data_IF_840424796061
#
_entry.id   IF_840424796061
#
_cell.length_a   1.000
_cell.length_b   1.000
_cell.length_c   1.000
_cell.angle_alpha   90.00
_cell.angle_beta   90.00
_cell.angle_gamma   90.00
#
_symmetry.space_group_name_H-M   'P 1'
#
loop_
_entity.id
_entity.type
_entity.pdbx_description
1 polymer ?
#
# COMPACT_ATOMS: atom_id res chain seq x y z
N UNK A 1 8.81 -6.90 -19.56
CA UNK A 1 8.67 -8.42 -19.29
C UNK A 1 7.01 -8.60 -18.51
N UNK A 2 6.46 -9.65 -19.04
CA UNK A 2 5.26 -9.99 -18.44
C UNK A 2 5.65 -10.15 -16.51
N UNK A 3 4.88 -9.30 -15.74
CA UNK A 3 5.15 -10.13 -14.45
C UNK A 3 4.04 -11.09 -14.26
N UNK A 4 4.52 -12.31 -13.32
CA UNK A 4 3.64 -13.05 -12.76
C UNK A 4 2.48 -12.99 -11.73
N UNK A 5 1.34 -13.85 -11.67
CA UNK A 5 0.75 -13.23 -10.66
C UNK A 5 0.52 -15.08 -9.92
N UNK A 6 1.21 -14.86 -8.27
CA UNK A 6 0.79 -15.45 -7.55
C UNK A 6 -0.38 -15.80 -6.38
N UNK A 7 -0.38 -17.47 -6.49
CA UNK A 7 -1.76 -17.33 -4.84
C UNK A 7 -0.85 -17.39 -3.66
N UNK A 8 -0.74 -16.89 -2.71
CA UNK A 8 -0.12 -16.39 -1.69
C UNK A 8 -1.36 -16.42 -0.47
N UNK A 9 -0.87 -16.61 1.18
CA UNK A 9 -1.69 -16.48 1.96
C UNK A 9 -1.19 -15.43 2.66
N UNK A 10 -2.15 -15.02 3.51
CA UNK A 10 -1.70 -13.85 4.56
C UNK A 10 -1.35 -14.14 5.65
N UNK A 11 -1.62 -15.42 6.16
CA UNK A 11 -1.54 -16.48 7.55
C UNK A 11 0.59 -16.08 7.73
N UNK A 12 1.11 -15.82 6.77
CA UNK A 12 2.10 -15.92 6.41
C UNK A 12 3.18 -14.82 5.96
N UNK A 13 1.94 -13.70 5.75
CA UNK A 13 2.59 -12.45 4.98
C UNK A 13 4.16 -11.65 5.40
N UNK A 14 4.72 -12.16 6.66
CA UNK A 14 5.75 -11.47 6.55
C UNK A 14 6.92 -12.33 6.09
N UNK A 15 6.61 -13.50 5.65
CA UNK A 15 7.53 -14.42 4.87
C UNK A 15 7.82 -14.30 3.29
N UNK A 16 7.08 -13.37 3.03
CA UNK A 16 7.35 -13.03 1.21
C UNK A 16 7.12 -11.82 1.07
N UNK A 17 5.97 -10.83 1.96
CA UNK A 17 6.00 -9.21 1.62
C UNK A 17 7.67 -8.96 2.67
N UNK A 18 8.75 -8.85 2.08
CA UNK A 18 9.84 -8.68 3.11
C UNK A 18 10.34 -7.36 2.40
N UNK A 19 11.40 -6.65 2.62
CA UNK A 19 12.74 -5.63 1.97
C UNK A 19 13.69 -6.74 1.69
N UNK A 20 14.09 -6.36 0.62
CA UNK A 20 14.79 -6.87 -0.82
C UNK A 20 16.12 -6.03 -0.52
N UNK A 21 15.72 -4.53 -0.05
CA UNK A 21 16.66 -3.61 -0.72
C UNK A 21 16.72 -2.53 0.58
N UNK A 22 17.91 -1.53 0.68
CA UNK A 22 17.63 -0.32 1.39
C UNK A 22 17.23 0.40 0.39
N UNK A 23 16.09 1.32 1.13
CA UNK A 23 15.48 2.56 0.65
C UNK A 23 15.37 3.92 1.68
N UNK A 24 16.33 3.71 2.79
CA UNK A 24 15.99 5.19 3.01
C UNK A 24 14.55 5.21 4.28
N UNK A 25 13.76 4.36 3.55
CA UNK A 25 12.56 4.22 4.25
C UNK A 25 12.68 4.92 5.69
N UNK A 26 11.71 5.90 6.20
CA UNK A 26 11.43 6.55 8.07
C UNK A 26 11.12 5.33 8.24
N UNK A 27 11.34 4.61 9.78
CA UNK A 27 10.64 4.05 10.75
C UNK A 27 9.50 3.88 10.76
N UNK A 28 8.42 4.97 10.54
CA UNK A 28 7.20 5.12 10.43
C UNK A 28 6.66 4.39 9.54
N UNK A 29 7.25 3.97 8.23
CA UNK A 29 6.93 3.40 6.66
C UNK A 29 7.54 2.17 6.76
N UNK A 30 8.41 1.72 7.67
CA UNK A 30 8.48 0.52 7.24
C UNK A 30 7.79 -0.49 7.89
N UNK A 31 7.44 -1.87 6.97
CA UNK A 31 6.32 -2.90 7.60
C UNK A 31 5.22 -2.90 6.33
N UNK A 32 4.20 -3.90 7.07
CA UNK A 32 2.99 -4.61 6.18
C UNK A 32 1.80 -3.20 6.69
N UNK A 33 1.11 -3.27 6.15
CA UNK A 33 -0.10 -2.44 6.52
C UNK A 33 -1.45 -3.28 6.02
N UNK A 34 -2.28 -3.28 6.91
CA UNK A 34 -3.49 -4.03 6.21
C UNK A 34 -4.48 -2.38 6.44
N UNK A 35 -5.26 -2.50 5.25
CA UNK A 35 -6.58 -1.31 4.73
C UNK A 35 -7.75 -1.80 5.35
N UNK A 36 -7.54 -1.68 6.46
CA UNK A 36 -8.90 -1.46 7.22
C UNK A 36 -9.95 -1.07 7.16
N UNK A 37 -11.10 -0.93 6.69
CA UNK A 37 -12.37 -0.76 5.84
C UNK A 37 -12.03 -0.43 4.50
N UNK A 38 -11.20 -0.62 3.59
CA UNK A 38 -11.26 -0.32 2.57
C UNK A 38 -12.39 -1.27 1.63
N UNK A 39 -13.15 0.07 0.76
CA UNK A 39 -14.26 -1.12 -0.07
C UNK A 39 -13.89 -1.88 -1.26
N UNK A 40 -12.49 -1.80 -1.76
CA UNK A 40 -11.67 -2.12 -3.16
C UNK A 40 -11.37 -3.92 -2.70
N UNK A 41 -11.10 -4.61 -3.69
CA UNK A 41 -10.88 -5.63 -3.69
C UNK A 41 -9.13 -6.07 -3.39
N UNK A 42 -8.88 -5.64 -2.24
CA UNK A 42 -7.45 -5.13 -1.77
C UNK A 42 -7.14 -5.08 -0.43
N UNK A 43 -6.01 -5.73 0.33
CA UNK A 43 -6.06 -5.30 1.60
C UNK A 43 -5.09 -5.36 2.29
N UNK A 44 -3.71 -5.62 1.77
CA UNK A 44 -2.43 -5.03 2.44
C UNK A 44 -1.41 -3.93 1.43
N UNK A 45 -0.90 -3.34 2.07
CA UNK A 45 0.84 -3.08 1.29
C UNK A 45 1.79 -2.88 2.17
N UNK A 46 2.64 -2.97 1.54
CA UNK A 46 3.92 -2.24 2.09
C UNK A 46 4.74 -1.52 1.30
N UNK A 47 5.63 -0.99 2.15
CA UNK A 47 6.96 0.56 1.50
C UNK A 47 7.72 -0.43 1.76
N UNK A 48 8.52 -1.26 1.87
CA UNK A 48 9.49 -1.70 2.25
C UNK A 48 10.61 -1.62 1.23
N UNK A 49 10.48 -1.51 -0.22
CA UNK A 49 11.19 -1.53 -1.40
C UNK A 49 11.00 -0.30 -2.24
N UNK A 50 10.26 0.82 -1.72
CA UNK A 50 9.84 2.48 -2.26
C UNK A 50 10.79 3.17 -1.95
N UNK A 51 11.86 3.46 -3.04
CA UNK A 51 12.44 4.63 -2.84
C UNK A 51 12.01 5.77 -1.70
N UNK A 52 12.64 6.48 -1.12
CA UNK A 52 12.29 7.50 -0.16
C UNK A 52 13.07 9.00 -0.73
N UNK A 53 12.43 9.80 -1.29
CA UNK A 53 12.98 11.08 -1.50
C UNK A 53 13.04 12.17 -0.72
N UNK A 54 14.20 11.97 -0.20
CA UNK A 54 13.87 12.62 1.26
C UNK A 54 13.91 14.13 1.50
N UNK A 55 14.30 14.88 0.13
CA UNK A 55 14.11 15.93 -0.42
C UNK A 55 13.12 16.50 -0.59
N UNK A 56 12.58 15.66 -0.78
CA UNK A 56 10.63 16.01 -1.05
C UNK A 56 9.94 15.41 0.13
N UNK A 57 10.13 14.68 0.63
CA UNK A 57 9.51 13.80 1.39
C UNK A 57 8.56 13.48 1.13
N UNK A 58 8.76 12.29 0.23
CA UNK A 58 8.08 11.68 -0.79
C UNK A 58 8.60 10.14 -1.25
N UNK A 59 7.62 9.38 -1.52
CA UNK A 59 7.54 8.18 -2.06
C UNK A 59 6.51 7.91 -3.52
N UNK A 60 6.85 6.80 -4.27
CA UNK A 60 5.77 6.61 -5.08
C UNK A 60 5.57 5.07 -4.79
N UNK A 61 4.17 4.47 -4.50
CA UNK A 61 3.37 3.32 -4.28
C UNK A 61 2.89 2.80 -5.58
N UNK A 62 3.65 2.52 -6.95
CA UNK A 62 3.34 1.83 -8.15
C UNK A 62 2.00 0.48 -7.21
N UNK A 63 0.65 0.16 -7.77
CA UNK A 63 -0.16 -0.86 -7.36
C UNK A 63 -0.19 -1.76 -7.95
N UNK A 64 0.76 -1.99 -9.65
CA UNK A 64 1.08 -2.80 -9.96
C UNK A 64 2.62 -3.74 -9.65
N UNK A 65 2.85 -2.80 -8.80
CA UNK A 65 4.57 -3.36 -8.36
C UNK A 65 4.57 -5.11 -7.61
N UNK A 66 5.65 -5.82 -8.32
CA UNK A 66 5.51 -6.69 -7.47
C UNK A 66 6.02 -7.09 -5.52
N UNK A 67 5.48 -7.66 -5.07
CA UNK A 67 4.78 -8.14 -3.73
C UNK A 67 5.00 -6.98 -2.95
N UNK A 68 3.94 -5.56 -3.66
CA UNK A 68 4.04 -4.54 -3.17
C UNK A 68 1.99 -4.38 -2.10
N UNK A 69 1.18 -4.90 -3.31
CA UNK A 69 -0.21 -5.22 -2.52
C UNK A 69 -0.44 -6.64 -2.66
N UNK A 70 -1.55 -6.48 -1.88
CA UNK A 70 -2.49 -7.48 -2.42
C UNK A 70 -3.91 -7.50 -2.48
N UNK A 71 -4.24 -8.44 -3.33
CA UNK A 71 -5.06 -8.39 -4.29
C UNK A 71 -6.65 -9.31 -3.57
N UNK A 72 -7.84 -9.94 -3.68
CA UNK A 72 -8.34 -11.08 -3.18
C UNK A 72 -8.64 -11.96 -4.71
N UNK A 73 -8.76 -12.98 -3.92
CA UNK A 73 -8.80 -14.23 -4.93
C UNK A 73 -10.03 -14.38 -5.64
N UNK A 74 -10.18 -13.23 -6.11
CA UNK A 74 -11.94 -13.12 -6.67
C UNK A 74 -11.32 -12.64 -7.88
N UNK A 75 -12.95 -12.83 -8.48
CA UNK A 75 -13.27 -12.31 -10.15
C UNK A 75 -12.74 -10.40 -10.04
N UNK A 76 -13.72 -9.78 -8.83
CA UNK A 76 -13.12 -8.47 -8.71
C UNK A 76 -11.45 -7.69 -8.60
N UNK A 77 -10.76 -8.97 -7.65
CA UNK A 77 -9.96 -8.54 -7.35
C UNK A 77 -8.66 -8.74 -8.46
N UNK A 78 -8.89 -9.91 -9.62
CA UNK A 78 -8.12 -9.88 -10.64
C UNK A 78 -8.96 -8.76 -11.30
N UNK A 79 -9.79 -8.79 -11.49
CA UNK A 79 -10.42 -7.00 -12.43
C UNK A 79 -9.60 -5.65 -12.04
N UNK A 80 -9.33 -5.36 -10.65
CA UNK A 80 -8.72 -5.03 -10.08
C UNK A 80 -6.94 -4.83 -10.37
N UNK A 81 -6.72 -5.92 -9.95
CA UNK A 81 -5.33 -6.11 -10.61
C UNK A 81 -4.80 -5.93 -11.56
N UNK A 82 -5.72 -6.42 -12.96
CA UNK A 82 -5.09 -6.12 -14.28
C UNK A 82 -5.82 -4.50 -14.46
N UNK A 83 -6.81 -4.00 -14.05
CA UNK A 83 -6.62 -2.53 -14.10
C UNK A 83 -5.52 -1.99 -13.54
N UNK A 84 -4.66 -2.23 -12.67
CA UNK A 84 -3.86 -1.40 -11.90
C UNK A 84 -3.02 -1.46 -12.62
N UNK A 85 -2.68 -2.80 -13.35
CA UNK A 85 -0.78 -3.05 -14.23
C UNK A 85 -1.18 -1.90 -15.75
N UNK A 86 -2.55 -2.28 -16.29
CA UNK A 86 -3.11 -1.93 -17.60
C UNK A 86 -2.86 -0.10 -17.61
N UNK A 87 -3.16 0.56 -16.76
CA UNK A 87 -3.36 1.83 -16.30
C UNK A 87 -1.96 2.92 -15.64
N UNK A 88 -1.00 1.14 -15.30
CA UNK A 88 0.25 1.61 -14.36
C UNK A 88 0.08 2.81 -12.78
N UNK A 89 -0.97 1.71 -12.56
CA UNK A 89 -1.91 3.39 -11.29
C UNK A 89 -1.03 3.48 -10.36
N UNK A 90 -0.44 4.48 -10.09
CA UNK A 90 0.61 4.68 -8.44
C UNK A 90 -0.27 6.00 -7.72
N UNK A 91 0.50 6.08 -6.71
CA UNK A 91 0.49 7.24 -5.57
C UNK A 91 1.36 7.69 -5.18
N UNK A 92 1.86 9.11 -5.66
CA UNK A 92 3.01 9.51 -4.86
C UNK A 92 2.43 10.36 -3.68
N UNK A 93 3.18 9.50 -2.51
CA UNK A 93 2.90 10.05 -1.21
C UNK A 93 3.87 11.23 -0.82
N UNK A 94 2.71 12.55 -0.28
CA UNK A 94 4.58 13.78 -0.33
C UNK A 94 3.85 13.79 1.58
N UNK A 95 4.35 14.16 2.22
CA UNK A 95 4.57 14.01 3.24
C UNK A 95 4.54 16.01 3.77
N UNK A 96 3.85 16.25 4.98
CA UNK A 96 4.03 17.76 4.90
C UNK A 96 5.32 18.22 5.49
N UNK A 97 5.89 17.48 6.35
CA UNK A 97 7.01 17.76 7.02
C UNK A 97 7.81 16.32 7.58
N UNK A 98 8.99 16.50 8.58
CA UNK A 98 10.17 15.51 8.94
C UNK A 98 9.39 15.05 9.75
N UNK A 99 8.15 15.06 10.35
CA UNK A 99 7.82 14.45 11.68
C UNK A 99 6.57 13.42 10.76
N UNK A 100 6.53 13.60 9.64
CA UNK A 100 5.66 12.46 8.55
C UNK A 100 4.16 12.11 9.26
N UNK A 101 3.83 13.39 10.18
CA UNK A 101 2.68 13.07 10.35
C UNK A 101 1.12 13.09 9.57
N UNK A 102 1.23 14.07 8.76
CA UNK A 102 0.53 14.16 7.38
C UNK A 102 0.90 14.21 6.33
N UNK A 103 0.09 14.06 5.17
CA UNK A 103 0.78 13.61 4.01
C UNK A 103 -1.07 13.84 2.83
N UNK A 104 -0.26 14.39 1.73
CA UNK A 104 -1.00 14.28 0.33
C UNK A 104 -0.59 13.10 -0.21
N UNK A 105 -1.91 12.36 -0.86
CA UNK A 105 -1.56 11.33 -1.54
C UNK A 105 -2.22 12.14 -2.74
N UNK A 106 -1.57 12.12 -3.98
CA UNK A 106 -1.64 12.30 -5.40
C UNK A 106 -1.85 10.75 -6.28
N UNK A 107 -3.14 10.68 -7.14
CA UNK A 107 -2.89 9.32 -7.47
C UNK A 107 -2.36 9.70 -9.42
N UNK A 108 -2.19 8.75 -10.08
CA UNK A 108 -1.58 8.98 -11.25
C UNK A 108 -1.83 7.85 -12.04
N UNK A 109 -2.66 7.59 -12.80
CA UNK A 109 -2.67 6.72 -14.07
C UNK A 109 -1.72 7.44 -15.35
N UNK A 110 -1.28 6.18 -16.14
CA UNK A 110 -0.69 6.21 -17.54
C UNK A 110 0.04 7.26 -17.12
N UNK A 111 0.82 7.56 -15.99
CA UNK A 111 1.75 8.43 -15.54
C UNK A 111 1.32 10.45 -15.56
N UNK A 112 -0.11 10.01 -15.81
CA UNK A 112 -0.17 11.70 -15.77
C UNK A 112 -0.90 11.72 -13.95
N UNK A 113 -0.67 12.65 -13.25
CA UNK A 113 -1.25 13.17 -12.46
C UNK A 113 -3.02 13.27 -12.63
N UNK A 114 -3.94 12.52 -11.37
CA UNK A 114 -5.05 13.00 -11.81
C UNK A 114 -5.40 14.57 -10.20
N UNK A 115 -5.99 15.53 -11.28
CA UNK A 115 -6.14 16.21 -10.31
C UNK A 115 -6.97 16.53 -8.90
N UNK A 116 -6.36 17.37 -7.94
CA UNK A 116 -7.10 17.14 -7.06
C UNK A 116 -8.50 17.72 -6.69
N UNK A 117 -9.16 18.71 -7.54
CA UNK A 117 -10.16 18.76 -7.66
C UNK A 117 -11.41 17.73 -8.07
N UNK A 118 -10.87 16.36 -9.15
CA UNK A 118 -10.98 15.28 -8.89
C UNK A 118 -11.58 14.31 -7.92
N UNK A 119 -10.40 14.09 -7.10
CA UNK A 119 -10.14 13.94 -5.88
C UNK A 119 -9.11 14.08 -5.01
N UNK A 120 -9.35 14.43 -4.09
CA UNK A 120 -8.18 15.04 -2.52
C UNK A 120 -8.26 13.76 -1.68
N UNK A 121 -6.83 13.52 -1.72
CA UNK A 121 -6.74 12.44 -0.76
C UNK A 121 -5.55 12.76 -0.02
N UNK A 122 -5.83 12.34 1.40
CA UNK A 122 -4.82 12.49 2.56
C UNK A 122 -4.84 11.49 3.33
N UNK A 123 -3.60 11.53 4.04
CA UNK A 123 -3.15 10.35 5.09
C UNK A 123 -2.81 11.37 6.40
N UNK A 124 -3.22 11.07 7.51
CA UNK A 124 -2.52 11.44 8.51
C UNK A 124 -2.27 10.10 9.77
N UNK A 125 -1.78 10.38 10.18
CA UNK A 125 -0.84 9.43 11.45
C UNK A 125 -2.38 9.44 12.92
N UNK A 126 -2.61 8.69 13.33
CA UNK A 126 -3.55 8.83 14.21
C UNK A 126 -2.89 9.62 15.81
N UNK A 127 -3.47 10.37 16.19
CA UNK A 127 -2.57 11.03 17.42
C UNK A 127 -2.39 10.07 18.63
N UNK A 128 -2.91 8.85 18.81
CA UNK A 128 -2.48 8.03 19.77
C UNK A 128 -1.93 6.55 19.26
N UNK A 129 -1.60 6.71 17.78
CA UNK A 129 -0.43 5.85 17.12
C UNK A 129 0.68 5.88 17.85
N UNK A 130 1.44 4.61 18.37
CA UNK A 130 3.03 4.95 19.07
C UNK A 130 3.86 4.60 17.18
N UNK A 131 4.29 5.04 17.00
CA UNK A 131 5.93 5.01 15.68
C UNK A 131 5.31 4.61 14.51
N UNK A 132 3.76 5.28 14.41
CA UNK A 132 3.18 5.02 12.47
C UNK A 132 2.43 3.66 12.24
N UNK A 133 1.65 3.39 13.35
CA UNK A 133 0.97 1.85 13.57
C UNK A 133 -0.05 1.95 13.02
N UNK A 134 -0.55 3.27 12.97
CA UNK A 134 -2.22 3.71 12.51
C UNK A 134 -2.04 4.85 11.71
N UNK A 135 -2.58 4.97 10.41
CA UNK A 135 -2.71 5.96 9.56
C UNK A 135 -4.08 6.13 8.76
N UNK A 136 -5.25 6.97 8.92
CA UNK A 136 -6.38 7.48 8.32
C UNK A 136 -5.95 8.11 6.96
N UNK A 137 -6.72 7.37 6.10
CA UNK A 137 -6.74 7.72 4.61
C UNK A 137 -8.18 8.35 4.39
N UNK A 138 -8.35 9.61 4.35
CA UNK A 138 -9.19 10.13 4.23
C UNK A 138 -9.49 11.03 2.49
N UNK A 139 -10.62 11.00 2.20
CA UNK A 139 -10.74 11.36 0.99
C UNK A 139 -12.37 12.52 0.53
N UNK A 140 -11.80 13.31 -0.27
CA UNK A 140 -12.89 13.97 -0.71
C UNK A 140 -13.17 14.23 -2.38
N UNK A 141 -14.31 13.77 -2.91
CA UNK A 141 -14.23 13.39 -4.35
C UNK A 141 -14.52 15.35 -4.77
N UNK A 142 -14.62 15.42 -5.84
CA UNK A 142 -14.90 16.58 -6.79
C UNK A 142 -15.53 17.97 -5.52
N UNK A 143 -14.34 18.18 -4.77
CA UNK A 143 -14.39 18.90 -4.24
C UNK A 143 -15.25 19.23 -3.23
N UNK A 144 -15.59 18.37 -2.80
CA UNK A 144 -17.06 18.60 -1.92
C UNK A 144 -18.00 17.18 -1.41
N UNK A 145 -17.58 16.16 -1.58
CA UNK A 145 -18.31 14.59 -1.11
C UNK A 145 -17.24 13.76 -0.36
N UNK A 146 -17.28 14.04 0.99
CA UNK A 146 -16.37 13.30 1.77
C UNK A 146 -16.72 11.91 1.88
N UNK A 147 -15.91 11.09 3.20
CA UNK A 147 -16.29 9.90 3.31
C UNK A 147 -16.06 8.49 2.54
N UNK A 148 -16.20 9.12 1.37
CA UNK A 148 -16.52 7.94 0.10
C UNK A 148 -15.38 7.22 0.19
N UNK A 149 -15.32 6.17 0.54
CA UNK A 149 -13.58 5.06 0.51
C UNK A 149 -12.78 5.77 1.57
N UNK A 150 -12.80 6.07 2.55
CA UNK A 150 -12.06 5.90 3.44
C UNK A 150 -11.68 4.76 4.38
N UNK A 151 -10.04 4.33 4.86
CA UNK A 151 -9.71 3.72 5.24
C UNK A 151 -8.88 3.83 6.62
N UNK A 152 -8.27 2.87 7.32
CA UNK A 152 -7.28 3.16 8.42
C UNK A 152 -6.44 2.27 7.57
N UNK A 153 -5.05 2.34 7.78
CA UNK A 153 -3.99 1.61 7.51
C UNK A 153 -3.63 1.18 8.82
N UNK A 154 -3.17 0.07 9.10
CA UNK A 154 -2.95 -0.54 10.46
C UNK A 154 -1.45 -1.48 9.96
N UNK A 155 -0.89 -1.28 10.85
CA UNK A 155 0.81 -2.14 10.94
C UNK A 155 -0.15 -3.74 11.53
N UNK A 156 0.93 -4.55 10.40
CA UNK A 156 0.46 -5.98 10.92
C UNK A 156 1.67 -6.25 10.87
N UNK A 157 2.95 -6.42 10.60
CA UNK A 157 3.96 -6.71 10.46
C UNK A 157 4.98 -5.21 10.30
N UNK A 158 6.15 -5.63 11.68
CA UNK A 158 6.75 -4.19 11.64
C UNK A 158 8.12 -4.24 11.04
N UNK A 159 8.79 -3.30 11.38
CA UNK A 159 10.31 -3.12 11.26
C UNK A 159 11.34 -4.38 10.86
N UNK A 160 11.14 -4.82 11.71
CA UNK A 160 11.93 -6.48 12.39
C UNK A 160 11.32 -7.59 11.87
N UNK A 161 9.99 -7.71 11.01
CA UNK A 161 9.29 -8.20 10.45
C UNK A 161 8.44 -9.51 11.61
N UNK A 162 8.21 -8.43 12.96
CA UNK A 162 7.65 -9.62 13.60
C UNK A 162 5.72 -9.10 13.69
N UNK A 163 5.11 -9.79 14.13
CA UNK A 163 3.76 -9.44 13.97
C UNK A 163 3.26 -8.51 15.13
N UNK A 164 2.33 -7.47 14.75
CA UNK A 164 1.83 -6.75 15.53
C UNK A 164 0.39 -7.36 16.53
N UNK A 165 -0.28 -6.96 16.88
CA UNK A 165 -1.40 -7.05 17.78
C UNK A 165 -2.38 -6.60 16.50
N UNK A 166 -2.65 -6.10 15.59
CA UNK A 166 -3.36 -6.08 14.11
C UNK A 166 -3.72 -6.65 13.18
N UNK A 167 -2.43 -7.79 13.44
CA UNK A 167 -2.45 -9.08 12.72
C UNK A 167 -3.55 -10.47 12.27
N UNK A 168 -4.04 -10.20 14.02
CA UNK A 168 -5.08 -11.22 14.14
C UNK A 168 -6.26 -10.71 14.26
N UNK A 169 -6.33 -9.18 14.03
CA UNK A 169 -7.95 -8.43 13.28
C UNK A 169 -7.37 -8.83 12.32
N UNK A 170 -6.77 -8.34 11.35
CA UNK A 170 -7.01 -8.53 9.82
C UNK A 170 -7.37 -10.08 9.49
N UNK A 171 -6.59 -11.21 9.95
CA UNK A 171 -6.87 -12.52 9.52
C UNK A 171 -8.51 -12.97 10.16
N UNK A 172 -9.14 -11.97 10.70
CA UNK A 172 -10.63 -12.17 11.04
C UNK A 172 -11.54 -11.60 10.04
N UNK A 173 -10.55 -10.74 9.68
CA UNK A 173 -11.83 -9.25 8.65
C UNK A 173 -11.57 -10.43 7.36
N UNK A 174 -10.37 -10.41 6.40
CA UNK A 174 -9.65 -11.15 5.19
C UNK A 174 -9.84 -12.50 5.02
N UNK A 175 -10.17 -12.90 3.70
CA UNK A 175 -9.20 -14.26 3.01
C UNK A 175 -8.47 -14.45 3.34
N UNK A 176 -8.19 -15.86 3.55
CA UNK A 176 -6.33 -15.86 3.91
C UNK A 176 -5.82 -15.67 2.59
N UNK A 177 -6.24 -16.37 1.59
CA UNK A 177 -6.17 -16.62 0.16
C UNK A 177 -5.71 -15.48 -0.41
N UNK A 178 -4.87 -14.41 -1.08
CA UNK A 178 -4.58 -13.46 -2.04
C UNK A 178 -3.65 -13.95 -3.28
N UNK A 179 -4.04 -12.66 -3.85
CA UNK A 179 -3.28 -12.22 -5.44
C UNK A 179 -1.99 -11.60 -5.29
N UNK A 180 -1.35 -11.88 -5.54
CA UNK A 180 0.19 -10.69 -5.42
C UNK A 180 0.99 -10.55 -6.92
N UNK A 181 1.06 -9.76 -7.23
CA UNK A 181 2.36 -9.43 -8.31
C UNK A 181 3.49 -9.89 -8.21
N UNK A 182 4.09 -10.89 -8.75
CA UNK A 182 5.79 -11.32 -8.80
C UNK A 182 6.75 -11.01 -10.01
N UNK A 183 8.02 -10.90 -9.40
CA UNK A 183 8.98 -10.93 -10.56
C UNK A 183 8.95 -12.27 -11.76
N UNK A 184 9.04 -12.75 -12.49
CA UNK A 184 9.35 -13.56 -12.77
C UNK A 184 10.76 -14.23 -12.87
N UNK A 185 11.00 -15.34 -11.95
CA UNK A 185 12.08 -15.89 -11.67
C UNK A 185 13.10 -16.61 -12.64
N UNK A 186 12.42 -16.10 -14.17
CA UNK A 186 13.21 -16.61 -15.42
C UNK A 186 15.18 -16.48 -15.02
N UNK A 187 15.37 -15.45 -14.55
CA UNK A 187 16.49 -14.45 -14.95
C UNK A 187 17.45 -14.54 -13.79
N UNK A 188 17.55 -15.57 -12.80
CA UNK A 188 18.11 -15.50 -11.83
C UNK A 188 19.20 -16.70 -12.37
N UNK A 189 19.80 -17.34 -13.28
CA UNK A 189 20.65 -17.89 -13.51
C UNK A 189 20.92 -17.62 -15.12
N UNK A 190 22.34 -16.50 -15.02
CA UNK A 190 23.20 -16.31 -16.18
C UNK A 190 24.44 -15.96 -15.73
#
# INVERSE_FOLDING_TARGET
>A
MAEAIEKKQLENIATWMIPIQETNLPPALKGVFFMDGNPLPDDCITMYNLEWDAQNQSLVLPVFAPVQWTFHNSILGWLLLRAAQLSRFAYKIQFEDEMLQQAQIIPFTFGLKIPRWIVNLTMSQDENSKNGDIWKRRNVWFGGIPRIGEYTLRRIVDEDGNYTPAFKDMLAKVQNDCLVIVNNSKDKTS
#
